data_IF_917064603212
#
_entry.id   IF_917064603212
#
_cell.length_a   1.000
_cell.length_b   1.000
_cell.length_c   1.000
_cell.angle_alpha   90.00
_cell.angle_beta   90.00
_cell.angle_gamma   90.00
#
_symmetry.space_group_name_H-M   'P 1'
#
loop_
_entity.id
_entity.type
_entity.pdbx_description
1 polymer ?
#
# COMPACT_ATOMS: atom_id res chain seq x y z
N UNK A 1 5.91 14.33 18.00
CA UNK A 1 4.82 14.18 16.88
C UNK A 1 3.92 13.72 16.79
N UNK A 2 2.74 14.18 15.97
CA UNK A 2 1.72 13.72 15.69
C UNK A 2 1.55 13.43 14.29
N UNK A 3 1.32 12.30 14.10
CA UNK A 3 1.61 11.68 12.39
C UNK A 3 -0.41 11.35 12.12
N UNK A 4 -0.83 12.24 11.12
CA UNK A 4 -1.49 11.86 9.97
C UNK A 4 -1.15 10.99 9.31
N UNK A 5 -1.92 9.67 9.92
CA UNK A 5 -2.30 8.74 8.75
C UNK A 5 -3.36 8.29 7.66
N UNK A 6 -3.28 8.46 6.59
CA UNK A 6 -4.65 8.57 5.42
C UNK A 6 -4.71 7.60 4.62
N UNK A 7 -5.39 6.40 4.98
CA UNK A 7 -5.54 5.12 4.37
C UNK A 7 -6.62 4.90 3.60
N UNK A 8 -6.74 3.94 2.83
CA UNK A 8 -7.72 3.26 1.99
C UNK A 8 -7.73 1.70 2.43
N UNK A 9 -7.09 1.35 3.33
CA UNK A 9 -6.75 0.00 3.76
C UNK A 9 -7.79 0.19 4.95
N UNK A 10 -9.17 -0.89 4.93
CA UNK A 10 -9.98 -0.89 5.37
C UNK A 10 -9.83 -2.06 7.04
N UNK A 11 -10.39 -1.15 8.31
CA UNK A 11 -10.08 -1.80 9.42
C UNK A 11 -11.12 -2.76 9.87
N UNK A 12 -10.56 -3.50 11.24
CA UNK A 12 -11.85 -4.21 11.90
C UNK A 12 -11.26 -3.65 13.18
N UNK A 13 -12.36 -3.17 13.85
CA UNK A 13 -12.16 -2.28 15.36
C UNK A 13 -12.68 -3.88 16.19
N UNK A 14 -12.23 -4.30 17.17
CA UNK A 14 -12.46 -5.61 18.03
C UNK A 14 -11.46 -4.74 19.89
N UNK A 15 -12.88 -5.11 20.59
CA UNK A 15 -11.78 -5.30 21.84
C UNK A 15 -10.84 -3.92 22.11
N UNK A 16 -11.20 -2.41 21.52
CA UNK A 16 -10.32 -1.45 21.48
C UNK A 16 -9.39 -1.80 20.39
N UNK A 17 -8.79 -2.42 19.79
CA UNK A 17 -7.67 -2.67 18.92
C UNK A 17 -8.16 -2.28 17.52
N UNK A 18 -7.32 -2.01 16.81
CA UNK A 18 -6.96 -1.88 15.56
C UNK A 18 -6.34 -2.98 14.46
N UNK A 19 -7.46 -3.75 13.65
CA UNK A 19 -6.67 -4.80 13.00
C UNK A 19 -6.58 -4.03 11.30
N UNK A 20 -5.68 -4.70 10.68
CA UNK A 20 -5.58 -4.28 9.08
C UNK A 20 -4.85 -5.41 8.50
N UNK A 21 -4.58 -5.74 7.39
CA UNK A 21 -3.74 -6.38 6.50
C UNK A 21 -2.29 -6.55 6.91
N UNK A 22 -1.95 -7.64 7.44
CA UNK A 22 -0.30 -7.83 8.28
C UNK A 22 0.70 -7.09 8.06
N UNK A 23 0.97 -7.00 6.72
CA UNK A 23 2.14 -6.69 5.61
C UNK A 23 2.10 -4.95 5.76
N UNK A 24 0.88 -4.50 5.53
CA UNK A 24 0.83 -3.01 6.26
C UNK A 24 0.86 -2.48 7.53
N UNK A 25 -0.16 -2.87 8.39
CA UNK A 25 0.47 -2.80 9.93
C UNK A 25 1.91 -3.11 10.45
N UNK A 26 2.59 -3.81 10.10
CA UNK A 26 3.96 -4.22 10.50
C UNK A 26 4.59 -2.83 9.53
N UNK A 27 4.66 -2.60 8.68
CA UNK A 27 5.24 -1.68 8.65
C UNK A 27 4.40 -0.02 9.39
N UNK A 28 3.40 0.21 9.49
CA UNK A 28 3.18 1.60 9.79
C UNK A 28 3.87 1.30 11.64
N UNK A 29 3.96 -0.14 12.35
CA UNK A 29 4.43 -0.22 13.66
C UNK A 29 5.87 -0.30 13.54
N UNK A 30 6.37 0.09 12.28
CA UNK A 30 7.58 0.06 12.15
C UNK A 30 8.27 1.99 12.69
N UNK A 31 7.13 2.59 11.67
CA UNK A 31 7.42 4.16 11.85
C UNK A 31 6.74 4.62 12.95
N UNK A 32 5.20 3.94 13.76
CA UNK A 32 4.78 4.64 15.12
C UNK A 32 6.10 4.33 16.15
N UNK A 33 6.54 3.24 16.16
CA UNK A 33 7.42 3.91 17.25
C UNK A 33 8.93 5.19 16.93
N UNK A 34 8.15 5.75 16.14
CA UNK A 34 9.04 7.48 15.88
C UNK A 34 7.66 8.73 16.30
N UNK A 35 6.72 8.39 16.76
CA UNK A 35 5.91 9.40 16.71
C UNK A 35 5.13 9.35 18.20
N UNK A 36 4.31 10.47 18.79
CA UNK A 36 4.01 10.11 20.36
C UNK A 36 2.67 9.72 20.10
N UNK A 37 1.79 10.31 18.92
CA UNK A 37 0.39 10.08 18.66
C UNK A 37 0.45 9.75 16.95
N UNK A 38 -0.50 8.93 16.82
CA UNK A 38 -1.41 8.32 15.68
C UNK A 38 -2.56 9.29 15.16
N UNK A 39 -3.01 9.87 14.31
CA UNK A 39 -4.67 10.65 13.87
C UNK A 39 -4.90 9.56 12.20
N UNK A 40 -5.57 8.84 13.04
CA UNK A 40 -5.54 7.67 11.51
C UNK A 40 -6.99 7.94 10.75
N UNK A 41 -6.99 8.40 9.78
CA UNK A 41 -8.48 8.43 9.02
C UNK A 41 -8.22 7.27 7.42
N UNK A 42 -9.17 6.08 8.08
CA UNK A 42 -9.27 5.02 6.91
C UNK A 42 -11.01 4.18 7.19
N UNK A 43 -11.13 3.59 6.12
CA UNK A 43 -12.38 2.97 6.10
C UNK A 43 -12.30 2.00 7.64
N UNK A 44 -13.28 1.58 7.92
CA UNK A 44 -13.93 0.48 8.53
C UNK A 44 -14.44 -0.57 8.08
N UNK A 45 -14.27 -2.33 8.13
CA UNK A 45 -15.41 -2.76 7.53
C UNK A 45 -15.69 -3.22 8.71
N UNK A 46 -16.81 -4.31 8.41
CA UNK A 46 -17.49 -4.67 9.06
C UNK A 46 -16.77 -6.60 9.15
N UNK A 47 -16.21 -7.27 10.16
CA UNK A 47 -15.71 -9.05 9.80
C UNK A 47 -14.89 -9.56 10.85
N UNK A 48 -14.78 -10.79 10.85
CA UNK A 48 -14.03 -11.41 11.70
C UNK A 48 -12.31 -10.94 11.23
N UNK A 49 -11.94 -11.27 12.48
CA UNK A 49 -10.33 -11.05 12.08
C UNK A 49 -9.79 -12.30 11.56
N UNK A 50 -8.88 -12.03 10.23
CA UNK A 50 -8.47 -13.66 10.31
C UNK A 50 -6.99 -13.64 9.78
N UNK A 51 -6.29 -14.23 9.58
CA UNK A 51 -4.80 -15.21 9.90
C UNK A 51 -3.85 -14.42 9.08
N UNK A 52 -4.29 -13.11 8.38
CA UNK A 52 -3.42 -12.07 7.84
C UNK A 52 -3.90 -10.88 8.40
N UNK A 53 -4.42 -10.48 9.64
CA UNK A 53 -4.80 -9.40 9.50
C UNK A 53 -4.10 -9.21 11.33
N UNK A 54 -3.10 -7.77 11.49
CA UNK A 54 -2.47 -7.84 12.82
C UNK A 54 -3.24 -6.51 13.04
N UNK A 55 -2.91 -6.52 15.24
CA UNK A 55 -3.16 -5.28 15.51
C UNK A 55 -2.08 -3.62 15.16
N UNK A 56 -2.52 -2.76 15.01
CA UNK A 56 -1.56 -1.84 15.55
C UNK A 56 -0.93 -1.85 16.90
N UNK A 57 0.25 -1.50 16.81
CA UNK A 57 1.11 -1.52 18.10
C UNK A 57 1.43 -0.48 18.79
N UNK A 58 0.87 0.48 19.03
CA UNK A 58 0.74 1.89 19.28
C UNK A 58 -0.44 2.21 20.79
N UNK A 59 0.22 3.22 21.50
CA UNK A 59 -0.78 2.90 23.23
C UNK A 59 -1.95 4.59 22.43
N UNK A 60 -1.30 5.48 21.85
CA UNK A 60 -1.88 6.73 21.08
C UNK A 60 -2.86 6.64 19.43
N UNK A 61 -3.85 5.83 19.20
CA UNK A 61 -3.98 6.06 17.89
C UNK A 61 -5.55 6.73 18.18
N UNK A 62 -5.86 8.04 17.83
CA UNK A 62 -6.48 8.82 17.24
C UNK A 62 -7.45 8.37 15.83
N UNK A 63 -8.65 7.33 16.25
CA UNK A 63 -9.31 6.86 14.92
C UNK A 63 -10.34 7.48 14.28
N UNK A 64 -10.29 8.10 13.48
CA UNK A 64 -11.07 9.25 13.00
C UNK A 64 -11.95 8.17 11.50
N UNK A 65 -12.73 7.63 11.88
CA UNK A 65 -13.50 6.33 10.68
C UNK A 65 -13.87 7.57 9.68
N UNK A 66 -14.13 7.00 8.46
CA UNK A 66 -14.73 7.03 7.17
C UNK A 66 -15.40 5.83 6.56
N UNK A 67 -16.55 6.22 5.67
CA UNK A 67 -17.18 5.47 5.07
C UNK A 67 -15.90 4.62 4.08
N UNK A 68 -16.05 3.71 3.47
CA UNK A 68 -15.64 3.35 2.67
C UNK A 68 -16.77 3.92 0.95
N UNK A 69 -15.80 3.83 0.33
CA UNK A 69 -16.87 4.53 -1.25
C UNK A 69 -15.83 4.01 -2.07
N UNK A 70 -16.64 4.47 -3.34
CA UNK A 70 -16.36 3.57 -4.50
C UNK A 70 -16.70 4.61 -5.74
N UNK A 71 -16.23 4.76 -6.61
CA UNK A 71 -16.61 5.00 -8.05
C UNK A 71 -16.69 4.48 -9.39
N UNK A 72 -17.17 3.04 -8.98
CA UNK A 72 -16.95 2.37 -9.81
C UNK A 72 -18.63 2.36 -10.90
N UNK A 73 -19.67 2.59 -10.02
CA UNK A 73 -20.84 2.70 -10.67
C UNK A 73 -21.47 3.59 -9.97
N UNK A 74 -22.97 4.61 -10.82
CA UNK A 74 -23.41 5.17 -10.51
C UNK A 74 -24.08 5.33 -9.41
N UNK A 75 -24.25 4.38 -8.54
CA UNK A 75 -24.90 3.91 -6.98
C UNK A 75 -23.76 4.59 -6.10
N UNK A 76 -22.75 4.10 -6.59
CA UNK A 76 -21.72 3.89 -5.45
C UNK A 76 -20.83 5.75 -5.89
N UNK A 77 -21.33 6.27 -7.16
CA UNK A 77 -21.00 7.60 -7.10
C UNK A 77 -21.88 8.55 -6.37
N UNK A 78 -22.94 8.52 -6.49
CA UNK A 78 -24.03 9.09 -5.90
C UNK A 78 -23.72 8.65 -4.13
N UNK A 79 -23.48 7.78 -3.52
CA UNK A 79 -23.24 7.34 -2.24
C UNK A 79 -22.00 8.20 -1.96
N UNK A 80 -20.87 7.83 -2.91
CA UNK A 80 -19.85 8.63 -2.31
C UNK A 80 -20.14 10.45 -2.36
N UNK A 81 -20.79 10.98 -3.34
CA UNK A 81 -20.96 12.45 -2.95
C UNK A 81 -21.85 12.67 -1.34
N UNK A 82 -22.49 11.98 -1.27
CA UNK A 82 -23.42 12.06 0.16
C UNK A 82 -22.07 11.99 1.23
N UNK A 83 -21.00 10.59 1.17
CA UNK A 83 -20.41 10.93 2.34
C UNK A 83 -19.04 11.74 2.02
N UNK A 84 -19.01 12.49 0.94
CA UNK A 84 -17.45 13.29 1.06
C UNK A 84 -17.25 14.49 1.46
N UNK A 85 -18.59 15.18 1.81
CA UNK A 85 -18.26 16.11 3.31
C UNK A 85 -17.70 15.75 4.53
N UNK A 86 -17.99 14.63 4.98
CA UNK A 86 -17.59 14.02 6.21
C UNK A 86 -16.16 13.25 5.73
N UNK A 87 -15.87 12.35 4.37
CA UNK A 87 -14.24 12.13 4.78
C UNK A 87 -13.55 13.57 4.49
N UNK A 88 -14.13 14.55 3.75
CA UNK A 88 -13.06 15.46 3.35
C UNK A 88 -12.92 16.39 4.91
N UNK A 89 -13.71 16.66 5.91
CA UNK A 89 -13.76 16.90 6.95
C UNK A 89 -12.70 16.46 8.08
N UNK A 90 -13.04 14.90 8.18
CA UNK A 90 -12.71 14.14 8.81
C UNK A 90 -10.89 14.45 8.60
N UNK A 91 -10.59 14.17 7.37
CA UNK A 91 -9.24 14.17 6.73
C UNK A 91 -9.01 15.54 6.96
N UNK A 92 -8.77 16.47 6.78
CA UNK A 92 -8.64 17.57 6.88
C UNK A 92 -8.46 18.03 8.34
N UNK A 93 -8.98 18.37 9.52
CA UNK A 93 -9.20 18.51 10.56
C UNK A 93 -7.72 17.44 10.86
N UNK A 94 -8.17 16.06 10.39
CA UNK A 94 -6.19 15.18 10.66
C UNK A 94 -5.21 16.00 10.51
N UNK A 95 -4.92 16.45 8.97
CA UNK A 95 -3.92 16.98 8.75
C UNK A 95 -3.46 18.47 9.57
N UNK A 96 -4.77 18.92 9.89
CA UNK A 96 -4.25 20.37 9.97
C UNK A 96 -3.98 20.18 11.50
N UNK A 97 -4.21 19.17 12.61
CA UNK A 97 -4.12 18.76 13.81
C UNK A 97 -2.62 18.05 13.72
N UNK A 98 -1.75 17.66 12.88
CA UNK A 98 -0.61 16.61 12.64
C UNK A 98 0.69 17.63 12.53
N UNK A 99 1.17 17.00 12.91
CA UNK A 99 3.21 17.60 12.80
C UNK A 99 3.83 17.35 11.27
N UNK A 100 3.40 15.98 10.65
CA UNK A 100 3.64 14.91 9.67
C UNK A 100 2.49 14.42 9.14
N UNK A 101 2.35 14.79 8.06
CA UNK A 101 1.00 13.84 6.96
C UNK A 101 1.40 12.75 6.07
N UNK A 102 1.30 11.89 6.93
CA UNK A 102 1.68 10.46 5.59
C UNK A 102 0.11 10.35 4.75
N UNK A 103 0.04 9.80 3.35
CA UNK A 103 -0.53 9.41 2.46
C UNK A 103 -0.45 7.73 2.21
N UNK A 104 -1.02 7.39 2.11
CA UNK A 104 -1.07 5.84 1.48
C UNK A 104 -1.59 5.81 0.10
N UNK A 105 -1.08 5.94 -1.18
CA UNK A 105 -1.70 5.80 -2.42
C UNK A 105 -0.67 4.49 -3.14
N UNK A 106 -1.35 4.25 -4.31
CA UNK A 106 -2.92 4.85 -4.86
C UNK A 106 -4.12 4.54 -4.10
N UNK A 107 -5.16 5.17 -3.99
CA UNK A 107 -6.59 4.19 -3.92
C UNK A 107 -7.33 5.92 -3.35
N UNK A 108 -8.59 5.71 -3.15
CA UNK A 108 -9.91 6.45 -2.96
C UNK A 108 -9.58 7.66 -1.98
N UNK A 109 -9.39 7.10 -0.91
CA UNK A 109 -8.70 8.25 0.66
C UNK A 109 -7.26 8.66 -0.29
N UNK A 110 -6.37 7.90 -0.58
CA UNK A 110 -5.17 8.38 -1.09
C UNK A 110 -5.51 9.81 -2.17
N UNK A 111 -6.29 9.57 -3.35
CA UNK A 111 -6.87 10.85 -3.68
C UNK A 111 -7.37 11.99 -3.34
N UNK A 112 -8.26 11.73 -2.29
CA UNK A 112 -8.30 12.70 -0.84
C UNK A 112 -7.35 13.41 -0.19
N UNK A 113 -6.57 12.66 0.10
CA UNK A 113 -5.70 13.39 0.45
C UNK A 113 -4.41 14.02 -0.04
N UNK A 114 -4.34 13.24 -1.16
CA UNK A 114 -3.39 14.05 -2.26
C UNK A 114 -4.20 15.53 -2.74
N UNK A 115 -5.14 15.73 -2.22
CA UNK A 115 -6.10 16.93 -2.82
C UNK A 115 -5.80 18.38 -1.77
N UNK A 116 -6.06 17.00 -0.58
CA UNK A 116 -6.16 18.10 0.62
C UNK A 116 -4.71 18.68 1.26
N UNK A 117 -4.12 17.68 0.87
CA UNK A 117 -2.58 18.10 1.38
C UNK A 117 -1.84 19.36 1.09
N UNK A 118 -2.44 19.46 -0.47
CA UNK A 118 -2.26 21.12 -0.57
C UNK A 118 -2.30 22.25 0.03
N UNK A 119 -3.33 21.82 0.92
CA UNK A 119 -3.79 23.52 1.79
C UNK A 119 -2.28 23.64 3.26
N UNK A 120 -1.89 22.70 3.07
CA UNK A 120 -0.75 22.00 4.34
C UNK A 120 0.33 22.54 3.39
N UNK A 121 0.64 23.83 2.68
CA UNK A 121 2.48 23.87 2.23
C UNK A 121 3.59 23.40 3.44
N UNK A 122 3.14 24.26 4.53
CA UNK A 122 4.24 24.30 5.55
C UNK A 122 5.01 23.07 6.22
N UNK A 123 3.74 22.05 6.32
CA UNK A 123 4.13 21.03 6.83
C UNK A 123 4.75 19.86 6.36
N UNK A 124 5.77 19.04 7.52
CA UNK A 124 6.03 17.64 6.38
C UNK A 124 5.11 16.94 5.90
N UNK A 125 5.69 16.11 4.81
CA UNK A 125 4.92 15.22 4.37
C UNK A 125 5.30 13.85 3.91
N UNK A 126 4.86 12.65 3.60
CA UNK A 126 5.26 12.11 3.01
C UNK A 126 4.11 10.79 2.23
N UNK A 127 4.31 10.73 1.19
CA UNK A 127 3.42 9.70 0.64
C UNK A 127 4.21 8.53 0.13
N UNK A 128 3.41 7.23 0.55
CA UNK A 128 4.23 6.08 -0.18
C UNK A 128 3.01 5.68 -1.39
N UNK A 129 3.43 5.79 -2.48
CA UNK A 129 2.94 4.64 -3.53
C UNK A 129 3.45 3.63 -4.07
N UNK A 130 2.48 2.87 -3.36
CA UNK A 130 2.37 1.03 -3.37
C UNK A 130 1.88 0.68 -4.56
N UNK A 131 1.90 1.20 -5.70
CA UNK A 131 1.50 0.78 -6.95
C UNK A 131 2.71 0.61 -7.79
N UNK A 132 2.33 0.33 -9.12
CA UNK A 132 3.24 0.29 -10.30
C UNK A 132 3.27 2.24 -10.55
N UNK A 133 4.32 2.83 -10.53
CA UNK A 133 4.87 4.10 -11.22
C UNK A 133 5.24 4.89 -12.10
N UNK A 134 4.86 3.86 -13.27
CA UNK A 134 5.45 3.57 -15.00
C UNK A 134 4.44 4.71 -15.38
N UNK A 135 4.28 5.58 -15.73
CA UNK A 135 3.48 6.43 -16.64
C UNK A 135 3.38 5.58 -17.85
N UNK A 136 3.87 4.76 -18.42
CA UNK A 136 3.14 4.14 -19.80
C UNK A 136 2.24 2.51 -19.04
N UNK A 137 2.11 2.04 -18.09
CA UNK A 137 1.63 1.14 -17.32
C UNK A 137 0.08 1.64 -17.61
N UNK A 138 -0.99 0.61 -18.30
CA UNK A 138 -2.69 0.95 -18.28
C UNK A 138 -2.87 0.98 -16.68
N UNK A 139 -3.58 2.38 -16.54
CA UNK A 139 -4.00 2.25 -14.57
C UNK A 139 -4.75 3.44 -14.76
N UNK A 140 -6.11 3.65 -13.94
CA UNK A 140 -6.99 4.47 -13.73
C UNK A 140 -6.91 5.84 -13.76
N UNK A 141 -7.54 6.60 -14.58
CA UNK A 141 -7.37 8.17 -14.67
C UNK A 141 -7.23 8.78 -13.64
N UNK A 142 -7.43 7.93 -12.29
CA UNK A 142 -7.59 9.27 -11.08
C UNK A 142 -6.28 8.30 -9.93
N UNK A 143 -5.93 7.11 -10.76
CA UNK A 143 -3.83 7.20 -10.18
C UNK A 143 -3.14 7.57 -10.92
N UNK A 144 -3.30 8.31 -12.16
CA UNK A 144 -2.62 9.24 -13.32
C UNK A 144 -2.81 10.68 -12.35
N UNK A 145 -4.10 10.60 -11.95
CA UNK A 145 -3.79 12.06 -11.26
C UNK A 145 -3.21 12.35 -10.20
N UNK A 146 -3.80 11.33 -8.96
CA UNK A 146 -2.60 10.89 -7.88
C UNK A 146 -1.22 11.11 -8.30
N UNK A 147 -0.72 10.73 -9.74
CA UNK A 147 0.89 10.57 -9.35
C UNK A 147 1.52 11.97 -10.03
N UNK A 148 0.57 12.64 -10.61
CA UNK A 148 0.58 13.66 -11.12
C UNK A 148 0.71 15.08 -10.08
N UNK A 149 -0.21 15.22 -8.99
CA UNK A 149 -0.39 15.17 -7.79
C UNK A 149 1.53 15.27 -7.28
N UNK A 150 1.42 13.82 -6.99
CA UNK A 150 2.88 13.97 -5.97
C UNK A 150 3.64 14.25 -6.54
N UNK A 151 4.13 14.07 -8.05
CA UNK A 151 5.15 14.89 -8.62
C UNK A 151 5.67 15.97 -8.59
N UNK A 152 4.84 16.70 -8.87
CA UNK A 152 5.23 18.03 -8.43
C UNK A 152 5.56 18.48 -7.38
N UNK A 153 6.27 18.87 -7.17
CA UNK A 153 7.30 19.87 -5.64
C UNK A 153 6.63 21.54 -5.70
N UNK A 154 5.77 21.80 -6.52
CA UNK A 154 5.39 22.97 -6.39
C UNK A 154 3.93 22.94 -5.87
N UNK A 155 3.49 21.77 -5.74
CA UNK A 155 2.09 21.74 -5.39
C UNK A 155 1.94 20.86 -3.92
N UNK A 156 2.80 20.17 -3.99
CA UNK A 156 3.05 19.25 -2.67
C UNK A 156 3.68 20.00 -1.82
N UNK A 157 4.91 20.40 -1.63
CA UNK A 157 5.66 21.08 -1.10
C UNK A 157 6.42 20.51 0.24
N UNK A 158 7.11 20.53 0.65
CA UNK A 158 7.73 19.63 2.08
C UNK A 158 7.16 18.40 1.64
N UNK A 159 7.47 17.33 0.53
CA UNK A 159 6.79 16.16 0.40
C UNK A 159 7.83 15.35 0.10
N UNK A 160 8.08 14.25 0.90
CA UNK A 160 8.84 12.99 0.09
C UNK A 160 7.80 11.95 -0.59
N UNK A 161 8.36 11.24 -2.36
CA UNK A 161 7.04 10.92 -1.91
C UNK A 161 7.83 9.31 -2.14
N UNK A 162 7.43 8.08 -1.44
CA UNK A 162 8.35 7.15 -2.10
C UNK A 162 7.50 5.65 -2.74
N UNK A 163 8.47 5.58 -3.94
CA UNK A 163 8.04 4.78 -5.20
C UNK A 163 8.99 3.39 -4.96
N UNK A 164 7.90 2.27 -5.88
CA UNK A 164 9.14 1.28 -5.77
C UNK A 164 9.74 1.63 -6.91
N UNK A 165 11.60 1.15 -7.33
CA UNK A 165 12.73 1.14 -8.19
C UNK A 165 12.74 2.81 -8.52
N UNK A 166 13.64 3.03 -9.66
CA UNK A 166 14.17 4.59 -9.81
C UNK A 166 13.12 4.62 -11.08
N UNK A 167 12.90 6.17 -11.29
CA UNK A 167 11.86 6.36 -12.75
C UNK A 167 12.44 7.32 -13.39
N UNK A 168 12.64 7.52 -15.05
CA UNK A 168 13.46 8.39 -15.49
C UNK A 168 12.95 9.90 -15.44
N UNK A 169 13.46 10.54 -15.48
CA UNK A 169 12.78 12.10 -14.97
C UNK A 169 11.58 12.17 -13.48
N UNK A 170 12.12 11.30 -12.69
CA UNK A 170 12.07 11.77 -11.36
C UNK A 170 11.77 12.87 -11.11
N UNK A 171 11.06 13.92 -10.61
CA UNK A 171 11.39 14.89 -9.54
C UNK A 171 11.96 14.64 -8.39
N UNK A 172 12.25 16.34 -7.48
CA UNK A 172 13.44 15.85 -6.55
C UNK A 172 12.36 15.30 -5.17
N UNK A 173 11.39 15.18 -4.88
CA UNK A 173 10.48 14.58 -3.89
C UNK A 173 10.81 13.43 -3.94
N UNK A 174 10.70 12.52 -5.25
CA UNK A 174 10.41 11.27 -5.58
C UNK A 174 11.41 10.61 -4.79
N UNK A 175 11.55 9.67 -3.78
CA UNK A 175 12.41 8.82 -3.56
C UNK A 175 11.99 7.19 -3.47
N UNK A 176 13.45 6.63 -4.22
CA UNK A 176 13.02 5.08 -4.18
C UNK A 176 13.21 4.65 -3.15
N UNK A 177 12.65 3.60 -2.83
CA UNK A 177 12.00 2.76 -1.62
C UNK A 177 11.49 1.19 -2.18
N UNK A 178 12.22 0.60 -1.21
CA UNK A 178 11.50 -0.98 -1.32
C UNK A 178 11.55 -1.63 -0.20
N UNK A 179 9.91 -1.80 0.02
CA UNK A 179 9.82 -2.63 1.22
C UNK A 179 10.71 -3.83 1.60
N UNK A 180 10.80 -4.32 3.13
CA UNK A 180 11.69 -4.87 3.60
C UNK A 180 12.42 -6.07 2.71
N UNK A 181 13.60 -5.49 2.53
CA UNK A 181 14.72 -6.62 1.52
C UNK A 181 15.78 -6.90 2.16
N UNK A 182 16.35 -7.89 2.19
CA UNK A 182 17.47 -8.54 2.47
C UNK A 182 18.37 -7.60 2.07
N UNK A 183 19.71 -7.59 2.86
CA UNK A 183 21.09 -7.04 2.41
C UNK A 183 21.97 -7.86 1.64
N UNK A 184 23.00 -7.46 1.14
CA UNK A 184 23.97 -8.72 0.72
C UNK A 184 24.53 -9.36 1.63
N UNK A 185 24.73 -9.19 2.79
CA UNK A 185 25.42 -9.34 4.37
C UNK A 185 24.54 -10.82 4.76
N UNK A 186 23.03 -10.08 4.43
CA UNK A 186 22.08 -11.54 4.91
C UNK A 186 22.17 -12.96 4.49
N UNK A 187 22.54 -12.93 3.31
CA UNK A 187 22.92 -14.06 2.28
C UNK A 187 23.34 -15.17 2.73
N UNK A 188 23.23 -16.40 2.59
CA UNK A 188 23.43 -17.45 3.84
C UNK A 188 24.13 -18.18 2.23
N UNK A 189 24.78 -19.18 2.72
CA UNK A 189 25.29 -19.87 1.72
C UNK A 189 23.76 -21.16 1.35
N UNK A 190 23.57 -21.23 0.15
CA UNK A 190 22.34 -22.79 -0.13
C UNK A 190 22.51 -23.60 -0.41
N UNK A 191 23.38 -24.79 0.58
CA UNK A 191 23.57 -26.05 0.06
C UNK A 191 22.50 -26.71 -1.01
N UNK A 192 23.26 -27.30 -1.65
CA UNK A 192 22.76 -27.73 -2.76
C UNK A 192 21.88 -28.94 -2.15
N UNK A 193 20.93 -29.04 -3.10
CA UNK A 193 19.40 -30.01 -2.19
C UNK A 193 19.62 -31.23 -3.41
N UNK A 194 19.94 -32.19 -3.03
CA UNK A 194 19.45 -33.24 -4.33
C UNK A 194 18.37 -34.19 -3.56
N UNK A 195 16.95 -33.59 -4.22
CA UNK A 195 15.77 -34.35 -4.04
C UNK A 195 15.74 -35.68 -4.34
N UNK A 196 15.64 -36.47 -4.21
CA UNK A 196 15.40 -38.23 -4.08
C UNK A 196 13.97 -38.40 -4.36
N UNK A 197 13.09 -36.99 -4.41
CA UNK A 197 11.66 -37.51 -4.52
C UNK A 197 11.06 -36.16 -5.79
N UNK A 198 10.24 -36.71 -6.44
CA UNK A 198 9.47 -35.63 -7.26
C UNK A 198 9.48 -34.42 -6.68
N UNK A 199 10.07 -33.31 -6.98
CA UNK A 199 10.24 -31.54 -6.84
C UNK A 199 8.85 -31.43 -7.10
N UNK A 200 7.99 -30.73 -6.05
CA UNK A 200 6.45 -29.88 -6.05
C UNK A 200 6.97 -28.04 -6.05
N UNK A 201 6.54 -28.32 -7.43
CA UNK A 201 6.26 -26.31 -8.08
C UNK A 201 5.00 -26.35 -7.56
N UNK A 202 4.83 -24.76 -6.70
CA UNK A 202 3.81 -24.24 -6.23
C UNK A 202 3.50 -23.29 -7.25
N UNK A 203 2.23 -22.68 -7.94
CA UNK A 203 1.94 -21.30 -8.49
C UNK A 203 1.04 -21.33 -7.32
N UNK A 204 0.81 -20.32 -7.01
CA UNK A 204 -0.19 -19.49 -5.96
C UNK A 204 -0.74 -17.90 -6.48
N UNK A 205 -1.53 -17.79 -7.41
CA UNK A 205 -2.14 -16.00 -7.49
C UNK A 205 -3.09 -16.31 -8.86
N UNK A 206 -3.61 -14.99 -9.30
CA UNK A 206 -4.28 -14.76 -10.22
C UNK A 206 -3.73 -15.43 -11.49
N UNK A 207 -4.53 -16.14 -12.41
CA UNK A 207 -4.09 -16.66 -13.84
C UNK A 207 -3.95 -15.04 -14.94
N UNK A 208 -3.31 -14.16 -14.41
CA UNK A 208 -3.15 -13.50 -15.04
C UNK A 208 -1.83 -13.37 -16.03
N UNK A 209 -2.04 -12.02 -17.25
CA UNK A 209 -0.36 -11.50 -17.83
C UNK A 209 0.51 -11.20 -17.30
N UNK A 210 0.19 -10.20 -16.02
CA UNK A 210 1.16 -9.91 -15.16
C UNK A 210 1.53 -10.85 -14.23
N UNK A 211 1.21 -12.09 -13.39
CA UNK A 211 0.94 -12.71 -13.19
C UNK A 211 2.29 -13.85 -13.21
N UNK A 212 2.14 -14.10 -15.39
CA UNK A 212 2.97 -15.29 -16.58
C UNK A 212 2.61 -16.52 -15.79
N UNK A 213 1.84 -16.83 -15.27
CA UNK A 213 1.37 -18.00 -15.24
C UNK A 213 1.59 -19.62 -16.21
N UNK A 214 1.46 -18.96 -17.41
CA UNK A 214 2.23 -19.86 -18.77
C UNK A 214 3.63 -19.65 -18.61
N UNK A 215 4.54 -18.97 -18.17
CA UNK A 215 5.35 -19.18 -17.88
C UNK A 215 6.37 -19.78 -16.56
N UNK A 216 4.99 -20.05 -15.93
CA UNK A 216 5.45 -21.24 -14.73
C UNK A 216 5.28 -22.62 -15.49
N UNK A 217 4.61 -22.71 -16.20
CA UNK A 217 3.98 -24.15 -16.76
C UNK A 217 5.03 -24.52 -18.12
N UNK A 218 6.02 -23.45 -18.87
CA UNK A 218 6.82 -23.51 -19.36
C UNK A 218 8.11 -24.10 -18.79
N UNK A 219 8.37 -23.08 -17.40
CA UNK A 219 9.85 -23.42 -16.84
C UNK A 219 9.31 -25.41 -16.41
N UNK A 220 8.20 -25.58 -16.01
CA UNK A 220 8.23 -26.99 -15.08
C UNK A 220 8.39 -27.96 -16.68
N UNK A 221 7.84 -27.69 -17.90
CA UNK A 221 8.04 -28.82 -19.00
C UNK A 221 9.87 -28.47 -19.51
N UNK A 222 10.10 -27.30 -19.31
CA UNK A 222 11.73 -27.32 -19.78
C UNK A 222 12.12 -28.41 -18.73
N UNK A 223 11.88 -28.31 -17.54
CA UNK A 223 13.03 -29.30 -16.32
C UNK A 223 12.89 -30.28 -16.67
N UNK A 224 11.37 -31.07 -16.85
CA UNK A 224 11.19 -32.59 -17.12
C UNK A 224 11.36 -33.07 -18.53
N UNK A 225 11.56 -31.71 -19.53
CA UNK A 225 12.75 -32.31 -20.72
C UNK A 225 14.37 -32.42 -20.89
N UNK A 226 14.49 -31.54 -19.47
CA UNK A 226 16.11 -31.62 -18.97
C UNK A 226 16.05 -33.29 -17.95
N UNK A 227 15.23 -33.56 -17.86
CA UNK A 227 15.23 -34.91 -16.61
C UNK A 227 14.84 -34.87 -15.31
N UNK A 228 14.49 -33.69 -14.80
CA UNK A 228 14.38 -33.59 -13.63
C UNK A 228 12.78 -33.84 -13.32
N UNK A 229 12.94 -34.94 -11.88
CA UNK A 229 11.39 -35.12 -11.40
C UNK A 229 10.50 -33.96 -11.34
N UNK A 230 9.85 -33.25 -11.84
CA UNK A 230 8.81 -32.30 -11.14
C UNK A 230 7.32 -32.22 -11.66
N UNK A 231 6.41 -31.50 -10.85
CA UNK A 231 4.85 -31.61 -10.54
C UNK A 231 4.48 -30.09 -10.37
N UNK A 232 4.13 -29.64 -11.19
CA UNK A 232 2.97 -28.00 -11.07
C UNK A 232 1.99 -28.00 -10.08
N UNK A 233 1.97 -27.87 -9.43
CA UNK A 233 0.38 -27.78 -8.20
C UNK A 233 0.05 -25.72 -8.60
N UNK A 234 -1.32 -25.50 -9.41
CA UNK A 234 -1.26 -24.02 -9.54
C UNK A 234 -2.95 -24.02 -8.68
N UNK A 235 -2.58 -23.07 -7.91
CA UNK A 235 -3.97 -22.40 -7.18
C UNK A 235 -3.93 -21.00 -7.29
#
# INVERSE_FOLDING_TARGET
>A
MKLALITHVPHIIRENRYYAYGPYVKEMNLWFQYVDMVLLVAPVQDGAISAIDLPYQHSKIDFRMVPAFSLLSVKEIVKTIIHLPRIVRATYIAMRDADHIHLRCPGNMGLVACLLQMLFPKKNKTAKYAGNWDPKSKQPWSYRLQKWILENTWITRNMKVLVYGEWENASSNIVPFFTATYRDRDKKEVLLRTPDTTINLLFVGTLSKGKRPLYAVQLTEALLRSGYAVRLEVY
#
